data_IF_398636797173
#
_entry.id   IF_398636797173
#
_cell.length_a   1.000
_cell.length_b   1.000
_cell.length_c   1.000
_cell.angle_alpha   90.00
_cell.angle_beta   90.00
_cell.angle_gamma   90.00
#
_symmetry.space_group_name_H-M   'P 1'
#
loop_
_entity.id
_entity.type
_entity.pdbx_description
1 polymer ?
#
# COMPACT_ATOMS: atom_id res chain seq x y z
N UNK A 1 19.67 64.27 -2.80
CA UNK A 1 19.11 62.99 -3.19
C UNK A 1 19.41 61.78 -3.95
N UNK A 2 20.79 61.63 -4.20
CA UNK A 2 21.68 60.17 -5.22
C UNK A 2 21.58 59.23 -3.56
N UNK A 3 22.24 59.79 -2.64
CA UNK A 3 21.88 58.86 -1.31
C UNK A 3 20.87 57.77 -0.96
N UNK A 4 20.13 58.39 -0.95
CA UNK A 4 18.32 58.48 -0.67
C UNK A 4 18.10 57.19 -1.18
N UNK A 5 18.26 57.60 -2.75
CA UNK A 5 18.06 56.35 -4.06
C UNK A 5 18.86 55.15 -3.88
N UNK A 6 19.99 55.22 -4.02
CA UNK A 6 20.89 53.99 -3.56
C UNK A 6 20.72 53.18 -2.07
N UNK A 7 20.27 54.32 -0.83
CA UNK A 7 19.61 53.49 -0.23
C UNK A 7 18.57 52.45 0.07
N UNK A 8 17.17 53.04 -0.74
CA UNK A 8 16.48 52.57 -1.59
C UNK A 8 16.17 51.24 -2.17
N UNK A 9 17.61 50.73 -3.26
CA UNK A 9 17.39 49.93 -3.93
C UNK A 9 18.31 48.77 -3.31
N UNK A 10 19.11 49.17 -2.03
CA UNK A 10 19.31 48.10 -1.59
C UNK A 10 18.67 47.42 -0.29
N UNK A 11 17.18 48.03 -0.31
CA UNK A 11 16.07 47.76 1.01
C UNK A 11 15.10 46.95 -0.28
N UNK A 12 14.89 47.28 -0.83
CA UNK A 12 14.25 46.01 -1.86
C UNK A 12 14.51 44.45 -1.97
N UNK A 13 15.91 44.66 -2.31
CA UNK A 13 16.09 43.12 -2.82
C UNK A 13 15.90 42.28 -1.11
N UNK A 14 16.45 43.11 0.25
CA UNK A 14 16.22 42.43 1.17
C UNK A 14 15.02 42.04 1.70
N UNK A 15 13.79 43.16 1.42
CA UNK A 15 12.93 43.34 1.53
C UNK A 15 12.06 41.95 0.96
N UNK A 16 12.16 41.66 -0.63
CA UNK A 16 12.02 40.62 -1.15
C UNK A 16 12.36 39.06 -0.43
N UNK A 17 13.88 39.46 -0.16
CA UNK A 17 14.32 38.28 0.30
C UNK A 17 13.85 37.72 2.19
N UNK A 18 13.27 38.52 2.52
CA UNK A 18 12.50 38.84 3.88
C UNK A 18 11.46 37.84 3.49
N UNK A 19 10.65 38.47 2.61
CA UNK A 19 9.25 38.21 2.57
C UNK A 19 9.21 36.51 1.77
N UNK A 20 10.25 36.23 1.42
CA UNK A 20 10.31 35.15 0.87
C UNK A 20 10.55 33.95 1.93
N UNK A 21 11.38 34.43 2.85
CA UNK A 21 12.05 33.48 4.00
C UNK A 21 10.44 33.04 5.19
N UNK A 22 9.86 34.50 5.07
CA UNK A 22 8.17 34.50 5.94
C UNK A 22 7.29 33.45 5.09
N UNK A 23 7.53 33.63 4.01
CA UNK A 23 6.47 32.69 3.50
C UNK A 23 6.83 31.01 3.47
N UNK A 24 8.34 31.08 3.19
CA UNK A 24 8.91 29.34 3.46
C UNK A 24 8.79 29.27 4.83
N UNK A 25 9.32 29.70 5.90
CA UNK A 25 8.69 29.16 7.33
C UNK A 25 7.76 29.47 7.50
N UNK A 26 6.22 30.21 7.20
CA UNK A 26 4.82 29.84 7.43
C UNK A 26 4.29 28.39 6.80
N UNK A 27 5.27 28.37 5.31
CA UNK A 27 4.77 27.04 4.97
C UNK A 27 5.34 25.94 5.98
N UNK A 28 6.53 26.41 6.08
CA UNK A 28 6.96 25.25 7.14
C UNK A 28 6.31 24.78 8.06
N UNK A 29 5.74 25.53 8.76
CA UNK A 29 4.84 25.74 10.54
C UNK A 29 3.90 25.12 9.81
N UNK A 30 2.99 25.45 9.08
CA UNK A 30 1.72 24.46 7.75
C UNK A 30 2.37 23.27 7.98
N UNK A 31 3.18 22.45 7.55
CA UNK A 31 3.27 21.41 7.23
C UNK A 31 3.66 20.67 8.87
N UNK A 32 4.55 21.41 9.52
CA UNK A 32 4.30 20.68 10.73
C UNK A 32 3.83 20.67 11.78
N UNK A 33 2.74 21.16 11.58
CA UNK A 33 1.26 21.88 13.02
C UNK A 33 0.10 21.11 12.32
N UNK A 34 0.21 21.00 10.78
CA UNK A 34 -0.75 19.87 10.52
C UNK A 34 -0.16 18.14 10.64
N UNK A 35 1.04 18.25 10.79
CA UNK A 35 1.34 16.51 11.07
C UNK A 35 0.76 16.06 12.53
N UNK A 36 -0.25 15.07 12.35
CA UNK A 36 -0.24 14.77 13.27
C UNK A 36 -0.26 12.65 13.30
N UNK A 37 0.40 11.51 13.80
CA UNK A 37 0.25 10.30 13.64
C UNK A 37 -1.30 10.22 14.31
N UNK A 38 -1.81 9.20 13.38
CA UNK A 38 -2.82 7.94 13.74
C UNK A 38 -2.36 7.04 14.77
N UNK A 39 -3.41 7.33 15.94
CA UNK A 39 -2.96 6.32 17.15
C UNK A 39 -3.00 4.38 16.93
N UNK A 40 -1.75 4.30 17.42
CA UNK A 40 -2.09 2.75 17.32
C UNK A 40 -3.22 2.26 18.24
N UNK A 41 -3.82 0.79 17.67
CA UNK A 41 -4.88 0.28 18.34
C UNK A 41 -6.47 0.77 18.14
N UNK A 42 -5.89 1.80 16.74
CA UNK A 42 -7.69 2.22 16.11
C UNK A 42 -8.64 1.41 15.80
N UNK A 43 -9.79 1.06 16.55
CA UNK A 43 -10.98 0.93 16.03
C UNK A 43 -11.49 0.84 14.78
N UNK A 44 -11.75 0.10 13.76
CA UNK A 44 -11.96 0.89 12.22
C UNK A 44 -13.24 0.24 12.34
N UNK A 45 -13.73 1.38 11.61
CA UNK A 45 -15.88 0.94 11.27
C UNK A 45 -15.41 -0.12 10.57
N UNK A 46 -16.43 -1.28 10.43
CA UNK A 46 -16.68 -2.25 10.03
C UNK A 46 -18.41 -1.63 9.13
N UNK A 47 -17.97 -1.47 7.53
CA UNK A 47 -18.94 -1.06 7.23
C UNK A 47 -19.67 -2.20 6.28
N UNK A 48 -20.92 -2.35 5.28
CA UNK A 48 -21.45 -3.19 4.78
C UNK A 48 -22.11 -4.32 5.54
N UNK A 49 -22.63 -5.49 5.06
CA UNK A 49 -22.97 -6.67 5.33
C UNK A 49 -22.63 -7.89 4.53
N UNK A 50 -21.96 -8.41 4.83
CA UNK A 50 -21.61 -9.77 4.14
C UNK A 50 -22.71 -10.66 3.94
N UNK A 51 -22.67 -11.60 2.87
CA UNK A 51 -23.74 -12.78 3.24
C UNK A 51 -23.28 -14.28 3.75
N UNK A 52 -22.11 -14.36 4.18
CA UNK A 52 -21.50 -15.41 5.15
C UNK A 52 -21.41 -14.74 6.12
N UNK A 53 -21.77 -15.74 7.49
CA UNK A 53 -21.77 -15.47 8.63
C UNK A 53 -20.57 -16.32 9.44
N UNK A 54 -20.13 -17.41 9.14
CA UNK A 54 -18.94 -17.70 9.46
C UNK A 54 -18.24 -18.80 8.21
N UNK A 55 -17.05 -18.77 8.51
CA UNK A 55 -15.64 -19.93 7.34
C UNK A 55 -16.04 -21.31 7.98
N UNK A 56 -16.36 -21.42 7.25
CA UNK A 56 -16.40 -23.61 7.09
C UNK A 56 -14.74 -23.86 7.02
N UNK A 57 -14.55 -25.29 7.85
CA UNK A 57 -13.16 -25.79 7.99
C UNK A 57 -13.68 -26.56 6.72
N UNK A 58 -11.93 -26.65 5.73
CA UNK A 58 -12.12 -28.30 4.78
C UNK A 58 -12.67 -26.94 3.44
N UNK A 59 -13.32 -26.27 3.28
CA UNK A 59 -13.59 -25.22 2.12
C UNK A 59 -13.04 -24.02 1.50
N UNK A 60 -12.82 -24.63 0.01
CA UNK A 60 -11.94 -23.16 -0.10
C UNK A 60 -12.38 -21.81 -0.43
N UNK A 61 -11.62 -21.00 -0.19
CA UNK A 61 -11.97 -19.89 0.14
C UNK A 61 -10.51 -18.95 -1.23
N UNK A 62 -11.28 -18.18 -1.83
CA UNK A 62 -9.91 -17.21 -2.13
C UNK A 62 -10.20 -16.01 -1.58
N UNK A 63 -8.77 -15.46 -1.93
CA UNK A 63 -8.56 -14.03 -1.22
C UNK A 63 -7.49 -13.38 -2.15
N UNK A 64 -7.16 -12.22 -2.57
CA UNK A 64 -7.02 -11.82 -3.64
C UNK A 64 -6.03 -10.27 -2.78
N UNK A 65 -4.58 -9.80 -2.99
CA UNK A 65 -3.89 -8.70 -2.52
C UNK A 65 -3.81 -8.06 -3.88
N UNK A 66 -4.18 -6.50 -3.58
CA UNK A 66 -3.78 -5.81 -5.01
C UNK A 66 -3.04 -4.06 -4.57
N UNK A 67 -2.29 -4.02 -4.59
CA UNK A 67 -1.85 -2.65 -4.70
C UNK A 67 -2.39 -1.67 -5.81
N UNK A 68 -3.14 -0.73 -6.03
CA UNK A 68 -4.20 -0.20 -6.77
C UNK A 68 -3.42 0.83 -7.68
N UNK A 69 -2.70 1.44 -7.05
CA UNK A 69 -1.25 2.88 -7.18
C UNK A 69 -2.26 4.06 -7.66
N UNK A 70 -3.56 4.07 -6.10
CA UNK A 70 -4.23 5.50 -6.38
C UNK A 70 -4.84 5.78 -7.64
N UNK A 71 -5.34 4.67 -8.56
CA UNK A 71 -5.66 4.42 -9.96
C UNK A 71 -4.62 4.88 -11.24
N UNK A 72 -3.65 5.43 -10.99
CA UNK A 72 -2.82 6.92 -11.47
C UNK A 72 -2.01 5.25 -12.53
N UNK A 73 -1.49 4.35 -12.38
CA UNK A 73 -0.28 4.12 -13.28
C UNK A 73 -1.17 2.96 -14.39
N UNK A 74 -1.24 3.91 -15.56
CA UNK A 74 -1.75 3.18 -16.79
C UNK A 74 -0.12 2.95 -17.28
N UNK A 75 0.40 2.29 -18.27
CA UNK A 75 1.46 2.16 -18.99
C UNK A 75 2.48 2.89 -19.22
N UNK A 76 1.51 4.33 -19.73
CA UNK A 76 2.13 5.54 -19.94
C UNK A 76 2.59 6.65 -18.84
N UNK A 77 2.13 6.31 -17.55
CA UNK A 77 2.77 6.83 -16.56
C UNK A 77 3.70 6.97 -15.99
N UNK A 78 4.33 7.50 -15.76
CA UNK A 78 5.45 7.70 -14.60
C UNK A 78 5.60 8.45 -13.69
N UNK A 79 6.28 7.53 -12.24
CA UNK A 79 5.90 8.67 -10.75
C UNK A 79 7.48 9.46 -10.54
N UNK A 80 7.38 10.53 -10.37
CA UNK A 80 8.79 11.09 -10.00
C UNK A 80 9.08 10.86 -8.73
N UNK A 81 9.00 9.91 -7.67
CA UNK A 81 9.55 9.80 -6.84
C UNK A 81 10.54 8.50 -7.47
N UNK A 82 9.59 8.07 -8.19
CA UNK A 82 10.61 6.22 -8.76
C UNK A 82 11.32 6.59 -10.01
N UNK A 83 11.71 8.46 -10.25
CA UNK A 83 12.65 8.87 -11.28
C UNK A 83 12.44 9.44 -12.69
N UNK A 84 10.74 9.21 -12.37
CA UNK A 84 9.70 9.94 -13.66
C UNK A 84 9.59 11.28 -13.61
N UNK A 85 8.10 11.97 -14.14
CA UNK A 85 8.11 13.14 -14.16
C UNK A 85 6.87 13.77 -13.67
N UNK A 86 5.93 12.66 -13.57
CA UNK A 86 4.36 12.91 -12.88
C UNK A 86 3.97 12.86 -11.60
N UNK A 87 3.25 13.51 -10.65
CA UNK A 87 2.60 13.35 -9.37
C UNK A 87 1.49 13.24 -9.26
N UNK A 88 0.60 13.23 -10.29
CA UNK A 88 -0.31 13.15 -10.42
C UNK A 88 -1.14 12.44 -11.49
N UNK A 89 -2.20 10.92 -11.24
CA UNK A 89 -2.60 10.66 -12.62
C UNK A 89 -3.04 11.40 -14.25
N UNK A 90 -3.08 10.60 -14.78
CA UNK A 90 -3.15 11.59 -15.87
C UNK A 90 -4.46 12.27 -16.25
N UNK A 91 -5.47 12.08 -15.59
CA UNK A 91 -7.28 12.61 -15.51
C UNK A 91 -7.25 12.26 -14.76
N UNK A 92 -8.78 12.71 -14.34
CA UNK A 92 -9.95 12.35 -13.36
C UNK A 92 -10.39 11.19 -13.75
N UNK A 93 -10.93 11.07 -15.37
CA UNK A 93 -11.18 10.20 -16.35
C UNK A 93 -10.63 8.82 -16.31
N UNK A 94 -8.90 8.81 -16.38
CA UNK A 94 -8.13 7.81 -16.37
C UNK A 94 -7.98 6.99 -14.74
N UNK A 95 -8.27 8.02 -13.77
CA UNK A 95 -8.65 7.16 -12.31
C UNK A 95 -9.69 6.34 -11.89
N UNK A 96 -10.61 7.11 -12.54
CA UNK A 96 -12.18 6.84 -12.72
C UNK A 96 -12.05 4.67 -13.51
N UNK A 97 -11.82 4.92 -14.46
CA UNK A 97 -11.48 3.94 -15.77
C UNK A 97 -10.18 2.91 -15.12
N UNK A 98 -9.20 3.69 -14.47
CA UNK A 98 -8.72 2.18 -13.92
C UNK A 98 -9.08 1.82 -12.65
N UNK A 99 -9.94 2.55 -11.44
CA UNK A 99 -10.61 1.73 -10.48
C UNK A 99 -11.89 1.25 -11.16
N UNK A 100 -12.28 1.65 -12.16
CA UNK A 100 -13.65 0.54 -12.75
C UNK A 100 -13.14 -0.97 -13.24
N UNK A 101 -11.67 -0.73 -13.85
CA UNK A 101 -11.26 -2.22 -14.40
C UNK A 101 -10.75 -2.72 -13.12
N UNK A 102 -10.08 -2.48 -12.12
CA UNK A 102 -9.40 -2.77 -11.06
C UNK A 102 -10.55 -4.01 -10.55
N UNK A 103 -11.97 -2.92 -10.57
CA UNK A 103 -13.08 -3.67 -9.53
C UNK A 103 -13.42 -4.92 -10.38
N UNK A 104 -13.84 -5.12 -12.51
CA UNK A 104 -13.48 -5.78 -13.02
C UNK A 104 -13.11 -7.00 -12.74
N UNK A 105 -11.56 -6.95 -12.86
CA UNK A 105 -10.38 -7.93 -12.66
C UNK A 105 -10.38 -8.86 -11.08
N UNK A 106 -10.95 -8.08 -10.50
CA UNK A 106 -11.75 -8.57 -8.88
C UNK A 106 -12.42 -9.50 -8.96
N UNK A 107 -13.13 -8.70 -9.15
CA UNK A 107 -14.66 -9.76 -9.65
C UNK A 107 -14.47 -11.03 -10.31
N UNK A 108 -14.12 -10.87 -11.80
CA UNK A 108 -13.55 -12.35 -12.35
C UNK A 108 -12.85 -13.02 -11.68
N UNK A 109 -12.01 -12.93 -10.19
CA UNK A 109 -11.76 -13.88 -9.48
C UNK A 109 -12.50 -14.67 -8.59
N UNK A 110 -13.46 -13.82 -8.17
CA UNK A 110 -14.69 -14.65 -7.59
C UNK A 110 -14.08 -14.76 -5.91
N UNK A 111 -13.40 -13.49 -5.61
CA UNK A 111 -12.52 -13.46 -4.45
C UNK A 111 -13.48 -13.07 -3.01
N UNK A 112 -13.12 -14.32 -2.28
CA UNK A 112 -13.77 -14.15 -0.78
C UNK A 112 -13.61 -12.74 0.10
N UNK A 113 -12.16 -12.63 -0.10
CA UNK A 113 -11.11 -11.77 0.60
C UNK A 113 -10.77 -10.84 -0.66
N UNK A 114 -10.49 -9.87 -0.73
CA UNK A 114 -9.29 -8.82 -0.93
C UNK A 114 -8.69 -7.73 -0.18
N UNK A 115 -7.66 -7.66 -0.46
CA UNK A 115 -6.84 -6.80 0.66
C UNK A 115 -6.08 -5.94 -0.69
N UNK A 116 -6.65 -4.51 -0.28
CA UNK A 116 -6.36 -3.32 -1.16
C UNK A 116 -5.48 -2.98 -0.41
N UNK A 117 -3.97 -2.18 -1.43
CA UNK A 117 -3.62 -1.07 -0.65
C UNK A 117 -3.18 -0.29 -2.19
N UNK A 118 -2.88 1.53 -1.66
CA UNK A 118 -3.44 2.62 -1.48
C UNK A 118 -4.49 3.26 -2.62
N UNK A 119 -5.65 2.88 -1.92
CA UNK A 119 -6.64 3.02 -2.02
C UNK A 119 -6.96 4.50 -1.81
N UNK A 120 -6.94 5.50 -2.51
CA UNK A 120 -7.48 6.75 -2.63
C UNK A 120 -8.74 6.89 -1.75
N UNK A 121 -8.88 8.17 -1.19
CA UNK A 121 -10.76 8.75 -0.86
C UNK A 121 -10.83 10.14 -1.34
N UNK A 122 -9.50 11.51 -0.78
CA UNK A 122 -9.71 12.35 -0.89
C UNK A 122 -8.39 13.02 -1.17
N UNK A 123 -7.83 12.71 -2.25
CA UNK A 123 -6.18 12.89 -2.66
C UNK A 123 -5.75 13.88 -4.14
N UNK A 124 -5.29 14.91 -3.70
CA UNK A 124 -4.93 15.69 -5.39
C UNK A 124 -4.51 15.36 -5.97
N UNK A 125 -3.02 13.93 -5.87
CA UNK A 125 -2.98 12.84 -6.79
C UNK A 125 -3.89 12.34 -7.80
N UNK A 126 -5.17 12.03 -7.37
CA UNK A 126 -6.14 11.24 -7.73
C UNK A 126 -7.20 12.10 -8.31
N UNK A 127 -7.06 13.43 -8.79
CA UNK A 127 -8.01 14.21 -8.72
C UNK A 127 -9.36 14.30 -7.75
N UNK A 128 -9.20 14.15 -6.51
CA UNK A 128 -10.11 14.08 -5.67
C UNK A 128 -11.30 12.71 -6.25
N UNK A 129 -10.99 11.86 -6.58
CA UNK A 129 -11.89 10.66 -6.86
C UNK A 129 -11.86 10.15 -5.75
N UNK A 130 -12.76 9.67 -5.33
CA UNK A 130 -13.20 8.89 -3.95
C UNK A 130 -13.39 7.08 -3.98
N UNK A 131 -12.04 6.59 -4.43
CA UNK A 131 -11.99 5.05 -5.10
C UNK A 131 -12.80 4.59 -4.16
N UNK A 132 -12.19 4.94 -2.82
CA UNK A 132 -12.70 3.68 -1.77
C UNK A 132 -14.01 3.77 -1.66
N UNK A 133 -15.30 5.10 -1.66
CA UNK A 133 -16.68 4.85 -2.38
C UNK A 133 -16.73 4.19 -3.91
N UNK A 134 -16.16 4.12 -4.53
CA UNK A 134 -16.58 3.58 -6.01
C UNK A 134 -16.15 1.91 -5.91
N UNK A 135 -15.16 1.62 -5.28
CA UNK A 135 -15.04 0.26 -5.00
C UNK A 135 -15.83 -0.15 -4.07
N UNK A 136 -16.27 -0.10 -2.45
CA UNK A 136 -17.23 -0.15 -1.78
C UNK A 136 -19.25 -0.58 -2.18
N UNK A 137 -19.47 0.60 -3.19
CA UNK A 137 -20.56 0.18 -4.23
C UNK A 137 -20.17 -0.42 -5.17
N UNK A 138 -19.23 -1.10 -5.89
CA UNK A 138 -18.80 -2.32 -6.76
C UNK A 138 -19.35 -3.92 -6.04
N UNK A 139 -18.64 -3.44 -4.98
CA UNK A 139 -18.90 -4.74 -3.89
C UNK A 139 -20.21 -4.95 -2.91
N UNK A 140 -21.32 -4.97 -3.71
CA UNK A 140 -22.28 -5.26 -2.66
C UNK A 140 -22.25 -6.96 -1.87
N UNK A 141 -22.80 -6.95 -0.95
CA UNK A 141 -23.03 -7.93 0.41
C UNK A 141 -21.72 -8.61 0.71
N UNK A 142 -21.04 -7.38 0.89
CA UNK A 142 -19.25 -7.55 1.48
C UNK A 142 -19.41 -7.05 2.96
N UNK A 143 -19.04 -7.48 3.63
CA UNK A 143 -18.28 -6.54 4.67
C UNK A 143 -17.12 -5.87 4.23
N UNK A 144 -16.73 -4.45 5.14
CA UNK A 144 -15.32 -3.84 5.05
C UNK A 144 -14.80 -3.19 5.84
N UNK A 145 -13.53 -3.36 6.21
CA UNK A 145 -12.94 -2.42 6.98
C UNK A 145 -11.99 -1.37 6.02
N UNK A 146 -11.54 -0.08 6.99
CA UNK A 146 -10.59 0.87 5.67
C UNK A 146 -9.62 1.55 6.85
N UNK A 147 -8.26 1.55 6.65
CA UNK A 147 -7.39 1.70 7.55
C UNK A 147 -6.84 2.99 6.66
N UNK A 148 -6.63 4.09 7.42
CA UNK A 148 -5.44 5.10 6.73
C UNK A 148 -4.18 4.94 7.15
N UNK A 149 -3.49 4.83 6.30
CA UNK A 149 -1.60 5.03 6.16
C UNK A 149 -1.02 6.25 5.48
N UNK A 150 -2.33 7.04 4.82
CA UNK A 150 -1.63 8.18 4.21
C UNK A 150 -2.28 9.69 4.73
N UNK A 151 -2.13 10.62 5.25
CA UNK A 151 -2.57 11.46 5.31
C UNK A 151 -1.48 12.50 5.46
N UNK A 152 -1.59 13.62 3.86
CA UNK A 152 -0.62 14.52 4.03
C UNK A 152 -0.70 16.08 4.24
N UNK A 153 -0.01 16.63 4.33
CA UNK A 153 -0.38 18.52 4.46
C UNK A 153 -0.35 18.86 2.83
N UNK A 154 -0.56 20.15 2.33
CA UNK A 154 -0.25 19.73 1.12
C UNK A 154 1.10 20.37 1.07
N UNK A 155 1.34 19.46 -0.01
CA UNK A 155 3.63 19.52 -0.26
C UNK A 155 3.31 19.88 -2.04
N UNK A 156 4.31 20.89 -1.77
CA UNK A 156 4.48 21.77 -2.87
C UNK A 156 5.55 21.04 -3.83
N UNK A 157 6.09 20.05 -3.71
CA UNK A 157 6.84 19.46 -4.53
C UNK A 157 6.54 18.32 -4.81
N UNK A 158 6.32 18.25 -5.99
CA UNK A 158 7.85 18.73 -7.23
C UNK A 158 6.94 19.98 -8.09
N UNK A 159 7.92 21.24 -7.82
CA UNK A 159 7.55 22.79 -8.08
C UNK A 159 6.61 23.18 -9.74
N UNK A 160 6.40 21.92 -10.49
CA UNK A 160 5.91 22.19 -11.50
C UNK A 160 4.62 20.96 -11.84
N UNK A 161 4.48 20.74 -10.68
CA UNK A 161 2.82 19.57 -10.67
C UNK A 161 3.28 19.29 -9.22
N UNK A 162 3.12 20.01 -8.02
CA UNK A 162 2.84 19.92 -6.77
C UNK A 162 1.80 18.94 -6.23
N UNK A 163 2.61 17.56 -5.47
CA UNK A 163 1.48 16.28 -5.11
C UNK A 163 0.84 16.59 -4.46
N UNK A 164 0.10 17.80 -3.62
CA UNK A 164 -1.01 18.81 -3.21
C UNK A 164 -1.03 17.46 -1.78
N UNK A 165 -2.21 17.36 -1.07
CA UNK A 165 -2.59 16.75 0.00
C UNK A 165 -2.81 15.64 -0.43
N UNK A 166 -2.81 14.11 0.14
CA UNK A 166 -3.66 12.95 -0.09
C UNK A 166 -3.90 12.30 1.01
N UNK A 167 -5.17 11.51 0.76
CA UNK A 167 -5.86 10.62 1.89
C UNK A 167 -5.85 9.01 1.77
N UNK A 168 -5.10 8.32 1.71
CA UNK A 168 -4.94 7.20 1.26
C UNK A 168 -4.87 5.89 2.26
N UNK A 169 -5.34 5.12 2.25
CA UNK A 169 -5.48 3.70 2.95
C UNK A 169 -5.46 2.62 2.36
N UNK A 170 -5.57 1.11 3.04
CA UNK A 170 -6.12 -0.39 3.26
C UNK A 170 -7.20 -0.52 3.32
N UNK A 171 -7.68 -0.52 2.30
CA UNK A 171 -9.08 -1.72 2.08
C UNK A 171 -9.03 -3.28 2.42
N UNK A 172 -10.02 -3.89 3.14
CA UNK A 172 -10.12 -5.00 3.28
C UNK A 172 -11.73 -5.22 3.10
N UNK A 173 -12.16 -6.55 1.94
CA UNK A 173 -13.05 -6.57 1.77
C UNK A 173 -13.57 -8.14 1.96
N UNK A 174 -14.46 -8.67 2.39
CA UNK A 174 -14.71 -9.71 2.63
C UNK A 174 -16.18 -10.33 2.23
N UNK A 175 -16.54 -11.55 1.58
CA UNK A 175 -18.01 -12.40 2.02
C UNK A 175 -18.15 -12.66 3.35
N UNK A 176 -17.01 -13.10 4.36
CA UNK A 176 -18.04 -13.53 5.21
C UNK A 176 -17.78 -12.12 6.27
N UNK A 177 -19.10 -12.19 7.37
CA UNK A 177 -19.19 -10.72 8.03
C UNK A 177 -17.69 -10.76 9.04
N UNK A 178 -17.25 -9.38 9.08
CA UNK A 178 -16.09 -8.96 10.18
C UNK A 178 -17.10 -9.08 11.31
N UNK A 179 -16.13 -9.75 12.87
CA UNK A 179 -16.45 -8.90 13.50
C UNK A 179 -15.74 -8.04 14.44
N UNK A 180 -14.97 -7.60 13.86
CA UNK A 180 -14.20 -6.92 14.51
C UNK A 180 -13.23 -6.08 13.41
N UNK A 181 -12.43 -5.33 12.97
CA UNK A 181 -11.42 -4.20 12.53
C UNK A 181 -10.37 -3.49 13.25
N UNK A 182 -9.33 -3.51 13.42
CA UNK A 182 -8.26 -2.63 14.08
C UNK A 182 -7.58 -2.18 13.46
N UNK A 183 -6.97 -1.18 13.65
CA UNK A 183 -5.72 -0.52 12.29
C UNK A 183 -4.33 -0.48 13.30
N UNK A 184 -3.25 -1.10 12.96
CA UNK A 184 -2.27 -0.74 14.06
C UNK A 184 -0.92 -0.25 12.75
N UNK A 185 -0.85 0.53 13.94
CA UNK A 185 0.64 1.44 13.53
C UNK A 185 1.76 0.80 13.39
N UNK A 186 2.80 0.74 12.02
CA UNK A 186 4.49 0.82 12.14
C UNK A 186 5.30 1.61 12.29
N UNK A 187 6.18 1.59 12.40
CA UNK A 187 7.41 2.19 12.93
C UNK A 187 7.68 2.81 11.75
N UNK A 188 7.82 4.23 12.19
CA UNK A 188 8.48 5.32 10.68
C UNK A 188 9.22 5.80 11.34
N UNK A 189 9.97 6.87 10.32
CA UNK A 189 11.04 7.55 10.12
C UNK A 189 11.37 8.33 11.31
N UNK A 190 12.02 8.68 12.58
CA UNK A 190 12.26 9.73 13.35
C UNK A 190 12.36 11.02 12.58
N UNK A 191 13.03 11.11 11.31
CA UNK A 191 13.57 12.16 10.60
C UNK A 191 12.55 13.26 9.92
N UNK A 192 13.05 14.27 9.29
CA UNK A 192 12.26 15.57 8.82
C UNK A 192 11.12 14.55 7.79
N UNK A 193 11.76 13.70 7.28
CA UNK A 193 10.93 12.67 6.26
C UNK A 193 9.44 12.55 6.72
N UNK A 194 8.96 12.14 7.93
CA UNK A 194 7.87 11.53 8.31
C UNK A 194 6.99 12.59 7.97
N UNK A 195 7.09 13.59 7.95
CA UNK A 195 6.00 15.12 7.67
C UNK A 195 5.71 15.18 5.82
N UNK A 196 6.10 13.60 4.88
CA UNK A 196 5.85 13.79 3.65
C UNK A 196 5.68 12.56 3.54
N UNK A 197 6.24 10.93 3.96
CA UNK A 197 5.71 9.97 3.93
C UNK A 197 4.47 9.54 4.38
N UNK A 198 4.00 8.28 4.41
CA UNK A 198 3.01 7.66 5.02
C UNK A 198 2.99 7.45 6.34
N UNK A 199 2.08 7.66 6.92
CA UNK A 199 1.97 6.86 8.30
C UNK A 199 1.49 5.59 8.70
N UNK A 200 2.45 4.74 8.20
CA UNK A 200 2.38 3.29 7.83
C UNK A 200 1.64 2.05 8.68
N UNK A 201 0.70 1.94 8.66
CA UNK A 201 -0.14 0.74 8.91
C UNK A 201 -0.27 -0.31 8.51
N UNK A 202 -0.65 -1.34 9.05
CA UNK A 202 -1.72 -2.87 8.61
C UNK A 202 -3.08 -2.85 9.37
N UNK A 203 -4.07 -3.50 8.73
CA UNK A 203 -5.23 -3.66 9.31
C UNK A 203 -5.12 -5.30 10.06
N UNK A 204 -5.85 -5.40 10.91
CA UNK A 204 -6.45 -6.75 11.70
C UNK A 204 -7.55 -6.84 11.03
N UNK A 205 -8.08 -7.96 10.73
CA UNK A 205 -9.72 -8.16 10.53
C UNK A 205 -9.89 -9.11 11.03
N UNK A 206 -10.98 -9.49 11.47
CA UNK A 206 -11.66 -10.71 12.25
C UNK A 206 -12.70 -11.85 11.69
N UNK A 207 -12.49 -12.64 11.16
CA UNK A 207 -13.66 -13.69 10.54
C UNK A 207 -13.94 -14.76 11.34
N UNK A 208 -14.95 -14.80 12.10
CA UNK A 208 -15.42 -15.94 12.44
C UNK A 208 -15.71 -17.79 11.98
N UNK A 209 -14.89 -18.49 12.83
CA UNK A 209 -15.12 -20.10 12.02
C UNK A 209 -16.26 -21.06 12.86
N UNK A 210 -16.50 -21.90 12.02
CA UNK A 210 -17.62 -22.73 12.35
C UNK A 210 -17.10 -23.48 13.77
N UNK A 211 -15.83 -23.49 14.21
CA UNK A 211 -15.16 -24.31 15.25
C UNK A 211 -15.13 -23.50 16.60
N UNK A 212 -15.39 -22.18 16.38
CA UNK A 212 -15.30 -21.20 17.30
C UNK A 212 -14.16 -20.67 17.47
N UNK A 213 -13.29 -20.77 16.65
CA UNK A 213 -11.80 -19.80 15.88
C UNK A 213 -12.37 -18.76 15.34
N UNK A 214 -11.54 -17.95 15.26
CA UNK A 214 -11.14 -16.93 13.72
C UNK A 214 -9.95 -17.05 12.72
N UNK A 215 -10.53 -16.69 11.82
CA UNK A 215 -9.77 -16.51 10.85
C UNK A 215 -9.24 -14.74 10.87
N UNK A 216 -7.72 -14.41 11.22
CA UNK A 216 -7.30 -13.39 11.05
C UNK A 216 -6.44 -12.50 9.88
N UNK A 217 -7.05 -12.00 9.33
CA UNK A 217 -6.32 -11.04 8.24
C UNK A 217 -5.96 -9.83 8.39
N UNK A 218 -4.42 -9.63 8.43
CA UNK A 218 -3.57 -8.61 8.05
C UNK A 218 -3.58 -8.26 6.76
N UNK A 219 -4.14 -6.92 6.02
CA UNK A 219 -3.72 -6.40 5.14
C UNK A 219 -2.51 -5.26 5.51
N UNK A 220 -1.36 -5.60 5.23
CA UNK A 220 -0.18 -4.80 5.08
C UNK A 220 0.35 -3.70 3.92
N UNK A 221 1.05 -2.77 4.41
CA UNK A 221 1.64 -2.04 3.49
C UNK A 221 2.60 -1.68 3.92
N UNK A 222 4.11 -1.76 3.78
CA UNK A 222 5.49 -1.72 4.77
C UNK A 222 6.04 -0.64 3.75
N UNK A 223 7.08 0.10 4.73
CA UNK A 223 7.88 1.30 3.73
C UNK A 223 8.60 0.77 2.45
N UNK A 224 8.65 1.47 1.34
CA UNK A 224 9.31 1.46 0.20
C UNK A 224 10.41 1.71 0.31
N UNK A 225 10.35 3.33 0.62
CA UNK A 225 11.30 4.26 0.36
C UNK A 225 12.38 4.41 1.79
N UNK A 226 13.64 4.34 1.78
CA UNK A 226 14.65 4.34 3.01
C UNK A 226 15.53 3.60 2.96
N UNK A 227 16.79 4.40 3.55
CA UNK A 227 18.26 4.24 3.62
C UNK A 227 18.65 3.30 4.89
N UNK A 228 17.76 3.13 6.00
CA UNK A 228 17.37 2.62 6.92
C UNK A 228 16.82 1.52 6.97
N UNK A 229 17.37 0.15 6.70
CA UNK A 229 16.80 -0.95 6.74
C UNK A 229 16.49 -1.62 7.92
N UNK A 230 16.55 -0.82 9.43
CA UNK A 230 16.83 -1.33 10.62
C UNK A 230 15.35 -0.69 10.68
N UNK A 231 14.23 0.18 10.22
CA UNK A 231 13.07 0.54 9.85
C UNK A 231 12.25 -0.45 9.75
N UNK A 232 12.70 -1.09 8.52
CA UNK A 232 11.76 -1.99 7.53
C UNK A 232 12.12 -3.21 8.73
N UNK A 233 12.92 -3.62 9.37
CA UNK A 233 12.93 -4.68 9.63
C UNK A 233 11.93 -4.55 11.32
N UNK A 234 11.84 -3.80 11.79
CA UNK A 234 11.22 -3.05 12.63
C UNK A 234 10.17 -3.50 12.67
N UNK A 235 9.01 -2.72 11.38
CA UNK A 235 8.21 -2.72 10.74
C UNK A 235 7.47 -4.17 10.55
N UNK A 236 8.66 -5.85 9.91
CA UNK A 236 7.79 -6.71 9.48
C UNK A 236 8.00 -7.65 11.45
N UNK A 237 8.81 -6.92 11.99
CA UNK A 237 9.20 -7.46 13.86
C UNK A 237 7.38 -7.74 14.61
N UNK A 238 7.51 -6.34 14.48
CA UNK A 238 6.18 -5.78 15.10
C UNK A 238 4.57 -6.49 14.40
N UNK A 239 4.95 -6.77 12.77
CA UNK A 239 3.87 -7.23 12.42
C UNK A 239 3.91 -8.79 12.69
N UNK A 240 4.98 -9.43 12.36
CA UNK A 240 5.22 -11.29 12.92
C UNK A 240 4.76 -11.39 14.44
N UNK A 241 4.95 -10.35 15.15
CA UNK A 241 4.84 -10.46 16.67
C UNK A 241 3.08 -10.35 16.85
N UNK A 242 2.62 -9.66 16.14
CA UNK A 242 1.16 -9.58 16.23
C UNK A 242 0.29 -10.99 15.57
N UNK A 243 0.84 -11.40 14.52
CA UNK A 243 0.98 -12.57 13.86
C UNK A 243 0.38 -13.41 14.86
N UNK A 244 1.68 -13.39 15.05
CA UNK A 244 2.04 -14.57 16.69
C UNK A 244 1.38 -14.93 17.59
N UNK A 245 0.91 -13.65 17.92
CA UNK A 245 0.13 -13.52 19.07
C UNK A 245 -1.11 -14.24 18.88
N UNK A 246 -2.12 -14.19 17.65
CA UNK A 246 -3.29 -14.55 17.44
C UNK A 246 -3.12 -15.79 16.98
N UNK A 247 -2.03 -16.53 16.57
CA UNK A 247 -2.01 -17.90 16.17
C UNK A 247 -1.67 -18.97 17.52
N UNK A 248 -1.32 -18.54 18.49
CA UNK A 248 -0.92 -19.00 20.01
C UNK A 248 -2.40 -18.99 20.74
N UNK A 249 -3.55 -18.11 20.30
CA UNK A 249 -4.63 -18.40 20.76
C UNK A 249 -5.29 -18.99 19.93
N UNK A 250 -4.73 -20.06 18.94
CA UNK A 250 -5.74 -21.14 18.02
C UNK A 250 -6.11 -20.39 16.85
N UNK A 251 -6.21 -19.44 16.47
CA UNK A 251 -6.60 -18.64 15.16
C UNK A 251 -5.97 -19.21 14.07
N UNK A 252 -6.55 -19.24 13.20
CA UNK A 252 -5.90 -18.95 11.83
C UNK A 252 -5.24 -17.58 11.22
N UNK A 253 -4.59 -17.18 10.54
CA UNK A 253 -3.86 -16.40 10.41
C UNK A 253 -3.42 -16.28 9.01
N UNK A 254 -3.53 -15.10 8.33
CA UNK A 254 -3.31 -15.13 7.15
C UNK A 254 -2.51 -13.32 6.81
N UNK A 255 -1.47 -13.19 6.34
CA UNK A 255 -1.52 -11.43 6.14
C UNK A 255 -1.21 -11.79 4.96
N UNK A 256 -1.46 -10.61 3.98
CA UNK A 256 -1.17 -10.43 2.14
C UNK A 256 -1.06 -8.64 2.38
N UNK A 257 -0.21 -8.73 1.36
CA UNK A 257 -0.22 -7.23 0.77
C UNK A 257 1.27 -7.14 -0.09
N UNK A 258 1.28 -5.43 0.40
CA UNK A 258 2.66 -5.17 -0.66
C UNK A 258 3.58 -4.68 0.81
N UNK A 259 4.38 -5.53 0.65
CA UNK A 259 5.96 -6.00 1.84
C UNK A 259 7.01 -5.19 1.57
N UNK A 260 7.07 -4.24 0.21
CA UNK A 260 8.20 -3.37 -0.30
C UNK A 260 9.33 -4.18 0.09
N UNK A 261 9.39 -5.79 -0.50
CA UNK A 261 10.81 -6.31 -0.19
C UNK A 261 10.89 -7.11 -1.61
N UNK A 262 11.60 -7.56 -1.83
CA UNK A 262 11.82 -8.53 -3.21
C UNK A 262 11.62 -10.20 -2.35
N UNK A 263 10.37 -10.40 -2.37
CA UNK A 263 9.06 -11.79 -2.05
C UNK A 263 9.99 -12.77 -1.84
N UNK A 264 10.36 -12.76 -3.38
CA UNK A 264 10.85 -13.93 -3.94
C UNK A 264 12.62 -14.28 -3.55
N UNK A 265 13.14 -13.35 -3.39
CA UNK A 265 14.61 -13.25 -3.04
C UNK A 265 15.41 -13.39 -4.11
N UNK A 266 15.29 -13.23 -5.16
CA UNK A 266 15.73 -13.60 -6.41
C UNK A 266 15.06 -12.76 -7.77
N UNK A 267 14.38 -11.98 -7.60
CA UNK A 267 13.63 -11.55 -8.75
C UNK A 267 14.78 -10.41 -10.05
N UNK A 268 15.33 -10.40 -9.36
CA UNK A 268 16.23 -10.15 -10.64
C UNK A 268 16.79 -11.21 -11.77
N UNK A 269 17.36 -11.98 -11.02
CA UNK A 269 17.27 -13.72 -11.70
C UNK A 269 16.36 -14.47 -12.40
N UNK A 270 15.24 -14.16 -11.70
CA UNK A 270 14.34 -14.64 -12.41
C UNK A 270 13.05 -13.72 -13.79
N UNK A 271 13.56 -12.61 -13.34
CA UNK A 271 12.91 -11.74 -14.20
C UNK A 271 14.19 -11.30 -15.43
N UNK A 272 15.24 -11.44 -15.25
CA UNK A 272 16.06 -11.04 -16.00
C UNK A 272 16.20 -9.26 -16.19
N UNK A 273 16.20 -9.28 -14.99
CA UNK A 273 15.63 -7.62 -14.70
C UNK A 273 17.07 -6.84 -13.97
N UNK A 274 17.75 -5.92 -14.39
CA UNK A 274 18.73 -4.95 -13.91
C UNK A 274 18.52 -4.15 -12.48
N UNK A 275 18.70 -4.41 -11.53
CA UNK A 275 18.36 -3.60 -9.93
C UNK A 275 19.36 -2.62 -10.56
N UNK A 276 19.12 -1.10 -9.95
CA UNK A 276 19.85 0.07 -10.65
C UNK A 276 20.54 0.07 -9.31
N UNK A 277 21.75 0.50 -8.96
CA UNK A 277 22.21 1.00 -7.69
C UNK A 277 21.69 1.75 -7.12
N UNK A 278 20.55 2.64 -7.18
CA UNK A 278 19.89 3.66 -6.90
C UNK A 278 18.34 2.46 -6.14
N UNK A 279 18.32 1.58 -6.35
CA UNK A 279 17.09 1.34 -5.97
C UNK A 279 16.74 0.25 -4.96
N UNK A 280 17.66 0.76 -3.63
CA UNK A 280 17.74 0.23 -2.55
C UNK A 280 16.62 -0.37 -1.73
N UNK A 281 15.35 -0.02 -1.84
CA UNK A 281 14.18 -0.68 -1.88
C UNK A 281 13.81 -1.97 -2.35
N UNK A 282 14.34 -2.62 -3.07
CA UNK A 282 13.89 -4.10 -3.77
C UNK A 282 15.28 -4.78 -3.21
N UNK A 283 15.47 -4.73 -1.59
CA UNK A 283 16.16 -5.55 -0.42
C UNK A 283 15.19 -7.00 -0.71
N UNK A 284 16.12 -7.70 -0.17
CA UNK A 284 15.35 -9.64 0.18
C UNK A 284 14.11 -9.46 0.97
N UNK A 285 13.68 -10.08 1.32
CA UNK A 285 12.77 -10.05 2.07
C UNK A 285 13.72 -10.99 3.38
N UNK A 286 13.57 -10.35 4.54
CA UNK A 286 14.25 -10.67 5.59
C UNK A 286 13.52 -12.24 5.83
N UNK A 287 13.78 -13.48 5.37
CA UNK A 287 12.93 -14.47 6.26
C UNK A 287 13.75 -15.17 7.08
N UNK A 288 14.93 -14.67 7.79
CA UNK A 288 15.02 -15.02 9.08
C UNK A 288 13.72 -14.56 10.43
N UNK A 289 12.97 -13.56 10.07
CA UNK A 289 12.51 -13.19 11.04
C UNK A 289 10.83 -13.76 10.75
N UNK A 290 10.18 -14.49 10.25
CA UNK A 290 9.57 -15.15 10.03
C UNK A 290 9.24 -16.56 10.98
N UNK A 291 8.19 -16.24 12.06
CA UNK A 291 7.83 -16.99 13.01
C UNK A 291 7.72 -18.53 12.27
N UNK A 292 7.96 -19.50 13.23
CA UNK A 292 8.58 -21.06 12.88
C UNK A 292 6.66 -21.94 12.76
N UNK A 293 5.87 -20.99 12.84
CA UNK A 293 4.73 -21.72 12.49
C UNK A 293 4.20 -20.49 11.06
N UNK A 294 4.70 -19.98 10.34
CA UNK A 294 4.28 -19.49 9.54
C UNK A 294 5.15 -19.63 7.97
N UNK A 295 4.24 -19.96 7.47
CA UNK A 295 5.01 -20.35 5.62
C UNK A 295 5.08 -19.03 4.28
N UNK A 296 6.04 -17.85 4.64
CA UNK A 296 5.88 -17.22 3.08
C UNK A 296 5.48 -18.17 1.97
N UNK A 297 4.70 -18.18 1.24
CA UNK A 297 4.25 -18.62 0.02
C UNK A 297 5.00 -18.40 -1.36
N UNK A 298 5.85 -19.55 -2.00
CA UNK A 298 6.36 -18.71 -3.08
C UNK A 298 6.28 -19.70 -3.94
N UNK A 299 5.82 -20.80 -3.76
CA UNK A 299 5.16 -22.16 -5.03
C UNK A 299 4.09 -21.58 -5.70
N UNK A 300 4.03 -20.62 -7.12
CA UNK A 300 3.29 -20.40 -7.91
C UNK A 300 2.74 -21.13 -8.77
N UNK A 301 1.75 -21.89 -9.23
CA UNK A 301 1.10 -22.47 -9.86
C UNK A 301 1.65 -22.74 -11.36
N UNK A 302 1.91 -21.13 -11.68
CA UNK A 302 2.73 -21.12 -13.20
C UNK A 302 4.07 -20.78 -13.15
N UNK A 303 4.79 -21.04 -12.23
CA UNK A 303 5.92 -20.94 -11.87
C UNK A 303 6.39 -19.10 -11.47
N UNK A 304 7.38 -18.58 -11.26
CA UNK A 304 7.45 -17.67 -10.86
C UNK A 304 7.81 -17.08 -12.44
N UNK A 305 6.66 -16.63 -13.25
CA UNK A 305 6.82 -16.04 -14.34
C UNK A 305 5.95 -14.20 -14.54
N UNK A 306 5.75 -13.98 -13.49
CA UNK A 306 4.91 -13.10 -13.65
C UNK A 306 5.43 -12.03 -12.58
N UNK A 307 6.31 -10.67 -12.70
CA UNK A 307 6.57 -10.00 -11.62
C UNK A 307 5.26 -9.78 -10.86
N UNK A 308 5.07 -9.13 -9.69
CA UNK A 308 4.03 -8.70 -9.02
C UNK A 308 4.52 -6.69 -9.07
N UNK A 309 5.12 -6.40 -9.38
CA UNK A 309 5.62 -4.99 -9.22
C UNK A 309 6.65 -4.35 -10.35
N UNK A 310 6.42 -3.17 -10.91
CA UNK A 310 7.51 -2.57 -11.81
C UNK A 310 7.81 -1.42 -11.38
N UNK A 311 8.82 -1.19 -11.61
CA UNK A 311 9.51 0.78 -11.37
C UNK A 311 8.71 1.38 -12.33
N UNK A 312 8.58 2.66 -12.12
CA UNK A 312 7.82 3.47 -13.13
C UNK A 312 8.38 5.08 -13.32
N UNK A 313 9.77 4.66 -13.65
CA UNK A 313 10.57 5.38 -13.82
C UNK A 313 10.75 5.89 -15.25
N UNK A 314 10.14 5.00 -16.24
CA UNK A 314 9.45 5.11 -17.33
C UNK A 314 8.61 4.75 -17.94
N UNK A 315 7.96 5.11 -19.15
CA UNK A 315 6.76 4.34 -19.72
C UNK A 315 6.88 2.68 -19.77
N UNK A 316 5.94 2.10 -19.47
CA UNK A 316 6.06 0.18 -18.76
C UNK A 316 6.54 0.19 -20.58
N UNK A 317 7.57 -1.08 -20.96
CA UNK A 317 7.80 -2.19 -21.41
C UNK A 317 8.67 -2.71 -21.21
N UNK A 318 9.27 -3.92 -21.80
CA UNK A 318 10.14 -5.07 -21.62
C UNK A 318 11.29 -4.59 -20.51
N UNK A 319 11.98 -3.89 -21.05
CA UNK A 319 13.11 -3.23 -20.40
C UNK A 319 12.62 -2.36 -18.73
N UNK A 320 11.92 -2.31 -18.49
CA UNK A 320 11.43 -2.46 -17.24
C UNK A 320 12.10 -3.06 -16.22
N UNK A 321 12.28 -2.39 -14.83
CA UNK A 321 12.87 -2.96 -13.50
C UNK A 321 11.37 -3.97 -13.16
N UNK A 322 11.33 -5.35 -13.09
CA UNK A 322 10.66 -5.57 -11.82
C UNK A 322 10.55 -6.47 -11.64
N UNK A 323 9.70 -6.56 -10.28
CA UNK A 323 9.99 -7.33 -9.00
C UNK A 323 8.90 -8.27 -8.51
N UNK A 324 9.08 -9.22 -7.76
CA UNK A 324 7.49 -9.60 -6.84
C UNK A 324 8.07 -8.92 -5.23
N UNK A 325 7.09 -8.18 -5.06
CA UNK A 325 6.91 -7.74 -3.68
C UNK A 325 5.53 -7.66 -3.13
N UNK A 326 4.15 -8.09 -3.66
CA UNK A 326 3.40 -8.50 -3.22
C UNK A 326 3.21 -10.54 -2.95
N UNK A 327 2.34 -10.72 -1.91
CA UNK A 327 2.25 -11.98 -1.93
C UNK A 327 1.42 -12.27 -0.10
N UNK A 328 1.47 -13.31 -0.07
CA UNK A 328 1.03 -14.00 1.23
C UNK A 328 1.88 -14.93 2.51
N UNK A 329 1.31 -14.72 4.12
CA UNK A 329 2.12 -15.45 4.55
C UNK A 329 1.32 -16.14 5.41
N UNK A 330 1.01 -17.43 5.51
CA UNK A 330 -0.18 -17.87 6.27
C UNK A 330 0.59 -18.91 7.63
N UNK A 331 -0.34 -18.95 8.66
CA UNK A 331 -0.40 -20.15 9.80
C UNK A 331 -0.10 -21.08 9.35
N UNK A 332 0.33 -22.33 9.79
CA UNK A 332 0.55 -23.66 9.63
C UNK A 332 -0.27 -24.70 9.37
N UNK A 333 -1.70 -24.01 10.01
CA UNK A 333 -3.27 -24.27 10.59
C UNK A 333 -3.41 -24.00 9.21
N UNK A 334 -3.66 -23.64 8.08
CA UNK A 334 -3.65 -22.96 6.83
C UNK A 334 -3.41 -23.75 5.44
N UNK A 335 -4.16 -24.95 4.78
CA UNK A 335 -3.58 -24.95 3.57
C UNK A 335 -4.07 -24.53 2.27
N UNK A 336 -2.43 -23.46 1.78
CA UNK A 336 -2.56 -23.22 0.23
C UNK A 336 -3.06 -24.60 -0.70
N UNK A 337 -4.36 -24.40 -1.21
CA UNK A 337 -3.96 -25.34 -2.58
C UNK A 337 -3.86 -24.28 -4.00
N UNK A 338 -3.72 -22.77 -3.90
CA UNK A 338 -3.09 -22.52 -5.23
C UNK A 338 -2.66 -20.88 -5.20
N UNK A 339 -1.46 -20.36 -5.59
CA UNK A 339 -1.21 -19.41 -5.90
C UNK A 339 -0.89 -18.76 -6.78
N UNK A 340 -1.30 -17.45 -7.51
CA UNK A 340 -0.18 -17.07 -8.46
C UNK A 340 -0.49 -15.71 -8.38
N UNK A 341 0.17 -14.72 -9.50
CA UNK A 341 0.25 -13.46 -9.71
C UNK A 341 -0.51 -13.58 -11.28
N UNK A 342 -1.75 -12.42 -10.77
CA UNK A 342 -2.27 -12.50 -12.04
C UNK A 342 -1.76 -11.46 -13.04
N UNK A 343 -1.65 -11.82 -14.15
CA UNK A 343 -0.97 -10.89 -15.47
C UNK A 343 -1.75 -9.32 -15.76
N UNK A 344 -1.63 -8.23 -15.37
CA UNK A 344 -2.64 -7.43 -16.16
C UNK A 344 -1.94 -6.62 -17.47
N UNK A 345 -0.29 -7.22 -16.89
CA UNK A 345 0.73 -6.69 -18.00
C UNK A 345 0.91 -4.97 -17.40
N UNK A 346 0.14 -4.81 -16.19
CA UNK A 346 0.22 -3.54 -15.65
C UNK A 346 -0.43 -2.32 -16.29
N UNK A 347 -1.60 -2.76 -16.96
CA UNK A 347 -2.20 -2.43 -17.50
C UNK A 347 -3.61 -0.83 -16.64
N UNK A 348 -3.71 -1.17 -15.18
CA UNK A 348 -4.20 -0.12 -14.55
C UNK A 348 -3.09 -0.16 -13.22
N UNK A 349 -2.29 -0.58 -12.90
CA UNK A 349 -1.36 0.02 -11.39
C UNK A 349 -0.45 -0.79 -11.94
N UNK A 350 0.77 -0.31 -11.36
CA UNK A 350 1.78 -0.61 -10.91
C UNK A 350 2.22 -2.30 -10.51
N UNK A 351 1.39 -2.63 -10.04
CA UNK A 351 1.16 -3.86 -9.75
C UNK A 351 0.62 -4.58 -10.36
N UNK A 352 0.79 -6.34 -10.37
CA UNK A 352 0.06 -7.04 -10.51
C UNK A 352 -0.67 -7.62 -9.72
N UNK A 353 -1.82 -8.23 -9.14
CA UNK A 353 -2.63 -8.92 -8.05
C UNK A 353 -2.15 -10.11 -7.63
N UNK A 354 -1.99 -10.66 -6.33
CA UNK A 354 -1.53 -12.13 -6.25
C UNK A 354 -3.15 -12.49 -5.72
N UNK A 355 -3.11 -13.84 -6.24
CA UNK A 355 -4.32 -14.47 -6.18
C UNK A 355 -3.99 -15.79 -5.35
N UNK A 356 -4.79 -16.17 -3.73
CA UNK A 356 -4.23 -17.45 -2.94
C UNK A 356 -5.69 -17.67 -2.65
N UNK A 357 -5.16 -19.01 -2.90
CA UNK A 357 -7.01 -20.01 -2.52
C UNK A 357 -6.33 -21.10 -1.84
N UNK A 358 -6.95 -21.13 -0.33
CA UNK A 358 -6.72 -21.50 1.00
C UNK A 358 -8.04 -22.63 1.73
N UNK A 359 -6.98 -23.38 2.42
CA UNK A 359 -8.76 -23.77 3.34
C UNK A 359 -8.02 -23.75 4.74
N UNK A 360 -9.12 -23.27 5.98
CA UNK A 360 -8.60 -23.88 7.26
C UNK A 360 -9.09 -25.40 7.22
N UNK A 361 -7.84 -25.08 8.10
CA UNK A 361 -7.69 -27.23 9.02
C UNK A 361 -8.40 -27.50 9.51
#
# INVERSE_FOLDING_TARGET
METKKRKLWLKIPLIILASLLAVILIYVAYVVLSYQRIEDDQQLTIEGTAKGDKLRLGTDYTAVTYNIGFGAYTPDFTFFMDGGTQSWANSRESVINCIDKDIELLKEQNADLVLMQEVDFNSTRSYHVDELAQIRSAFENTSSSFAVNYHSAFLFYPLYQPHGASNAGLLTLSNTQMTSAVRRSLPISGSLSKFIDLDRCYSVNRLPAENGRELIIFNVHTSAYGTDGDLQKQQLTKLFDDMNKEYEKGNYVICGGDFNHDFVGNSKELFNSEVPEQYTWAAAFPDELIPEHFLKLTDYKSGITVPSCRNSDKPYNEDCFVLTVDGFIISDNIEATYMDVIDTQFAYSDHNPVKLTFRLK
#
